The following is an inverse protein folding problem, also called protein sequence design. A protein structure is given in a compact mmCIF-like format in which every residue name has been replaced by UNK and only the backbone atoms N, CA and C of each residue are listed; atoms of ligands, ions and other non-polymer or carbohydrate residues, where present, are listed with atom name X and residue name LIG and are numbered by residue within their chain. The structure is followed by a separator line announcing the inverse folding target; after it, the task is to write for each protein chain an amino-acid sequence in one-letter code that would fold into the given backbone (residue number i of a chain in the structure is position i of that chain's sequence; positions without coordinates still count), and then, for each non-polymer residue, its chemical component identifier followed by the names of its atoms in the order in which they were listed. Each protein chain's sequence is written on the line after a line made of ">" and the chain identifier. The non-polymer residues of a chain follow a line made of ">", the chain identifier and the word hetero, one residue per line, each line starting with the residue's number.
data_IF_790766079447
#
_entry.id   IF_790766079447
#
_cell.length_a   1.000
_cell.length_b   1.000
_cell.length_c   1.000
_cell.angle_alpha   90.00
_cell.angle_beta   90.00
_cell.angle_gamma   90.00
#
_symmetry.space_group_name_H-M   'P 1'
#
loop_
_entity.id
_entity.type
_entity.pdbx_description
1 polymer ?
#
# COMPACT_ATOMS: atom_id res chain seq x y z
N UNK A 1 2.10 -0.26 8.14
CA UNK A 1 3.31 -0.24 7.46
C UNK A 1 3.57 0.85 6.88
N UNK A 2 4.37 2.10 7.95
CA UNK A 2 4.98 3.31 7.54
C UNK A 2 6.01 3.54 7.10
N UNK A 3 6.80 2.49 7.80
CA UNK A 3 8.35 2.86 7.63
C UNK A 3 8.93 1.11 7.13
N UNK A 4 8.61 0.56 5.81
CA UNK A 4 9.24 -0.17 5.25
C UNK A 4 10.59 0.51 4.54
N UNK A 5 11.75 -0.27 5.25
CA UNK A 5 12.90 0.06 4.72
C UNK A 5 13.57 0.61 5.24
N UNK A 6 13.07 1.29 6.60
CA UNK A 6 14.32 2.40 7.52
C UNK A 6 14.82 1.06 8.72
N UNK A 7 13.81 -0.08 8.97
CA UNK A 7 14.21 -0.97 10.16
C UNK A 7 15.69 -2.08 10.17
N UNK A 8 15.69 -2.24 8.71
CA UNK A 8 16.81 -3.01 8.08
C UNK A 8 17.09 -2.03 7.25
N UNK A 9 17.28 -1.01 6.35
CA UNK A 9 17.19 -0.97 5.02
C UNK A 9 17.20 -1.73 4.10
N UNK A 10 16.33 -2.90 3.68
CA UNK A 10 15.81 -3.48 3.32
C UNK A 10 13.99 -3.65 3.12
N UNK A 11 13.57 -3.42 1.95
CA UNK A 11 12.03 -3.07 1.80
C UNK A 11 11.24 -4.93 2.15
N UNK A 12 12.27 -5.82 1.67
CA UNK A 12 11.85 -7.04 1.39
C UNK A 12 11.68 -7.87 2.91
N UNK A 13 13.19 -7.71 3.70
CA UNK A 13 13.32 -7.49 5.23
C UNK A 13 12.01 -6.98 5.88
N UNK A 14 11.85 -5.99 6.08
CA UNK A 14 10.90 -5.09 6.80
C UNK A 14 9.56 -5.51 6.18
N UNK A 15 9.27 -6.18 4.66
CA UNK A 15 7.82 -6.62 5.11
C UNK A 15 7.72 -8.23 5.27
N UNK A 16 8.49 -8.78 6.22
CA UNK A 16 8.51 -10.10 6.32
C UNK A 16 7.76 -10.93 7.43
N UNK A 17 7.14 -10.20 8.53
CA UNK A 17 6.39 -10.19 9.21
C UNK A 17 4.79 -10.43 8.52
N UNK A 18 4.33 -9.26 7.75
CA UNK A 18 3.11 -9.32 6.68
C UNK A 18 3.11 -10.37 5.93
N UNK A 19 4.46 -10.69 4.92
CA UNK A 19 4.45 -11.74 4.31
C UNK A 19 4.14 -13.06 4.84
N UNK A 20 4.81 -13.44 6.31
CA UNK A 20 4.63 -14.47 6.72
C UNK A 20 2.84 -15.03 7.26
N UNK A 21 2.16 -13.88 8.04
CA UNK A 21 1.23 -13.75 8.17
C UNK A 21 0.35 -14.41 6.62
N UNK A 22 0.89 -13.31 5.74
CA UNK A 22 -0.33 -14.13 4.73
C UNK A 22 -0.22 -15.56 3.94
N UNK A 23 1.63 -16.15 4.09
CA UNK A 23 1.87 -17.18 3.86
C UNK A 23 1.11 -18.73 4.60
N UNK A 24 1.12 -18.07 6.30
CA UNK A 24 0.49 -19.02 6.96
C UNK A 24 -1.17 -19.16 6.67
N UNK A 25 -1.49 -18.70 5.82
CA UNK A 25 -3.10 -18.15 5.48
C UNK A 25 -3.78 -17.29 6.49
N UNK A 26 -2.85 -16.66 6.85
CA UNK A 26 -3.82 -15.43 7.71
C UNK A 26 -4.53 -14.51 6.55
N UNK A 27 -6.08 -13.93 6.63
CA UNK A 27 -6.40 -12.48 6.08
C UNK A 27 -6.37 -11.59 6.83
N UNK A 28 -5.11 -10.70 6.13
CA UNK A 28 -4.59 -9.54 6.95
C UNK A 28 -5.37 -8.07 6.41
N UNK A 29 -5.83 -6.62 7.09
CA UNK A 29 -5.88 -5.83 6.65
C UNK A 29 -4.37 -4.98 6.88
N UNK A 30 -3.99 -4.33 5.82
CA UNK A 30 -3.07 -3.70 5.61
C UNK A 30 -3.07 -2.38 5.28
N UNK A 31 -2.50 -1.39 6.07
CA UNK A 31 -2.20 0.28 6.13
C UNK A 31 -0.79 0.48 5.94
N UNK A 32 -0.19 0.82 4.60
CA UNK A 32 0.84 1.74 3.85
C UNK A 32 0.94 3.27 3.55
N UNK A 33 1.84 3.35 4.17
CA UNK A 33 2.01 4.65 4.23
C UNK A 33 3.24 5.34 2.99
N UNK A 34 3.31 6.02 2.33
CA UNK A 34 4.67 6.56 1.98
C UNK A 34 5.47 7.59 1.93
N UNK A 35 4.64 8.59 3.39
CA UNK A 35 5.03 9.41 3.83
C UNK A 35 7.27 9.71 4.09
N UNK A 36 7.48 8.15 4.61
CA UNK A 36 8.81 8.44 5.50
C UNK A 36 9.41 7.60 4.30
N UNK A 37 9.04 6.76 3.82
CA UNK A 37 9.90 5.94 2.64
C UNK A 37 10.24 6.66 1.93
N UNK A 38 9.35 7.20 0.86
CA UNK A 38 9.60 8.16 -0.23
C UNK A 38 9.68 9.42 -0.05
N UNK A 39 9.91 10.20 1.01
CA UNK A 39 9.63 11.45 1.51
C UNK A 39 8.10 12.39 1.48
N UNK A 40 7.05 11.45 0.95
CA UNK A 40 5.99 12.03 0.24
C UNK A 40 5.13 12.52 1.69
N UNK A 41 5.70 13.45 2.45
CA UNK A 41 4.59 14.01 3.86
C UNK A 41 3.43 14.47 3.63
N UNK A 42 4.07 15.60 2.58
CA UNK A 42 2.48 16.78 2.23
C UNK A 42 1.46 15.94 1.50
N UNK A 43 2.02 14.68 0.35
CA UNK A 43 1.45 14.54 -0.50
C UNK A 43 0.13 13.43 -0.22
N UNK A 44 0.51 13.15 0.94
CA UNK A 44 -0.68 12.17 2.15
C UNK A 44 -1.21 10.86 1.06
N UNK A 45 0.10 10.56 0.28
CA UNK A 45 -0.16 9.02 -0.14
C UNK A 45 -0.15 7.74 0.64
N UNK A 46 -0.62 6.61 0.33
CA UNK A 46 -0.57 5.36 0.99
C UNK A 46 -1.61 4.33 -0.08
N UNK A 47 -1.48 3.15 0.77
CA UNK A 47 -2.76 2.51 0.24
C UNK A 47 -3.53 1.81 1.21
N UNK A 48 -4.64 1.01 1.33
CA UNK A 48 -5.08 0.11 1.87
C UNK A 48 -5.49 -1.53 1.44
N UNK A 49 -4.95 -2.59 2.17
CA UNK A 49 -5.03 -3.53 1.35
C UNK A 49 -5.63 -4.14 2.09
N UNK A 50 -6.83 -5.32 1.69
CA UNK A 50 -7.00 -6.61 2.59
C UNK A 50 -7.10 -7.59 1.77
N UNK A 51 -6.74 -8.97 2.26
CA UNK A 51 -6.46 -10.14 2.12
C UNK A 51 -7.56 -10.97 1.45
N UNK A 52 -7.85 -11.52 0.41
CA UNK A 52 -9.46 -11.87 0.11
C UNK A 52 -8.98 -13.33 0.01
N UNK A 53 -9.58 -14.79 -0.29
CA UNK A 53 -9.44 -15.59 -0.35
C UNK A 53 -9.93 -16.29 -1.87
N UNK A 54 -10.47 -15.28 -2.82
CA UNK A 54 -10.76 -15.73 -3.98
C UNK A 54 -10.95 -14.31 -4.51
N UNK A 55 -11.04 -14.40 -6.15
CA UNK A 55 -11.20 -13.19 -6.98
C UNK A 55 -12.97 -12.42 -6.64
N UNK A 56 -13.65 -13.35 -6.38
CA UNK A 56 -15.50 -12.93 -6.13
C UNK A 56 -15.39 -12.11 -4.94
N UNK A 57 -14.97 -12.75 -3.72
CA UNK A 57 -14.94 -12.26 -2.43
C UNK A 57 -14.15 -10.44 -2.95
N UNK A 58 -12.92 -10.61 -3.55
CA UNK A 58 -11.83 -9.12 -3.74
C UNK A 58 -13.31 -8.38 -4.69
N UNK A 59 -13.56 -8.78 -5.43
CA UNK A 59 -14.82 -8.10 -6.05
C UNK A 59 -15.83 -7.73 -5.37
N UNK A 60 -16.10 -8.09 -4.19
CA UNK A 60 -17.69 -7.67 -3.16
C UNK A 60 -16.90 -7.04 -2.22
N UNK A 61 -15.75 -6.94 -1.60
CA UNK A 61 -15.13 -6.15 -0.62
C UNK A 61 -14.72 -4.86 -1.63
N UNK A 62 -14.20 -5.09 -2.20
CA UNK A 62 -13.45 -3.44 -3.17
C UNK A 62 -15.39 -3.07 -3.65
N UNK A 63 -16.02 -3.15 -3.77
CA UNK A 63 -17.40 -2.37 -4.18
C UNK A 63 -17.92 -1.75 -2.64
N UNK A 64 -17.60 -2.23 -1.20
CA UNK A 64 -17.88 -1.91 -0.22
C UNK A 64 -17.01 -0.71 0.25
N UNK A 65 -15.53 -0.97 0.02
CA UNK A 65 -14.73 -0.06 0.18
C UNK A 65 -14.89 1.25 -0.51
N UNK A 66 -15.35 1.21 -2.24
CA UNK A 66 -16.12 2.43 -2.53
C UNK A 66 -17.20 3.22 -2.12
N UNK A 67 -17.96 1.88 -1.70
CA UNK A 67 -19.51 2.95 -1.05
C UNK A 67 -18.81 3.64 0.25
N UNK A 68 -17.80 3.11 1.09
CA UNK A 68 -17.63 3.92 2.41
C UNK A 68 -16.56 5.01 1.86
N UNK A 69 -15.71 4.96 0.62
CA UNK A 69 -14.90 6.09 0.63
C UNK A 69 -15.79 7.22 0.04
N UNK A 70 -16.46 7.02 -1.28
CA UNK A 70 -17.22 8.14 -1.92
C UNK A 70 -17.74 9.14 -1.00
N UNK A 71 -18.56 8.83 0.38
CA UNK A 71 -19.04 9.67 1.29
C UNK A 71 -18.16 10.46 2.64
N UNK A 72 -16.91 9.93 2.70
CA UNK A 72 -15.55 10.33 3.47
C UNK A 72 -14.84 11.66 2.78
N UNK A 73 -14.93 11.29 1.34
CA UNK A 73 -13.76 12.33 0.39
C UNK A 73 -14.04 12.27 -1.29
N UNK A 74 -14.63 11.41 -1.82
CA UNK A 74 -14.92 10.91 -2.78
C UNK A 74 -13.83 9.78 -3.84
N UNK A 75 -12.86 10.84 -3.90
CA UNK A 75 -11.54 9.95 -4.20
C UNK A 75 -10.78 10.60 -4.20
N UNK A 76 -9.31 9.75 -3.74
CA UNK A 76 -8.05 10.04 -3.26
C UNK A 76 -7.25 11.25 -4.09
N UNK A 77 -6.07 11.59 -3.38
CA UNK A 77 -5.77 12.98 -4.00
C UNK A 77 -4.81 12.08 -5.12
N UNK A 78 -4.44 12.35 -6.60
CA UNK A 78 -3.59 12.16 -7.40
C UNK A 78 -2.10 11.85 -7.42
N UNK A 79 -1.91 13.35 -7.03
CA UNK A 79 -0.51 13.76 -7.59
C UNK A 79 0.83 13.26 -6.50
N UNK A 80 0.80 12.90 -5.52
CA UNK A 80 1.83 11.49 -4.65
C UNK A 80 1.68 10.23 -4.83
N UNK A 81 -0.14 9.46 -5.69
CA UNK A 81 -0.31 8.16 -6.07
C UNK A 81 0.72 7.93 -7.29
N UNK A 82 0.61 9.39 -8.58
CA UNK A 82 1.61 9.12 -9.48
C UNK A 82 3.23 9.05 -9.25
N UNK A 83 3.51 9.94 -8.43
CA UNK A 83 5.28 10.13 -7.83
C UNK A 83 5.59 8.65 -7.64
N UNK A 84 4.77 8.45 -6.73
CA UNK A 84 5.06 6.48 -6.26
C UNK A 84 4.41 5.73 -7.31
N UNK A 85 3.66 5.66 -7.71
CA UNK A 85 3.88 4.86 -9.37
C UNK A 85 5.05 4.49 -10.31
N UNK A 86 4.67 5.96 -10.34
CA UNK A 86 6.35 5.83 -11.62
C UNK A 86 7.55 5.54 -10.84
N UNK A 87 8.23 6.04 -9.68
CA UNK A 87 9.34 5.69 -9.01
C UNK A 87 9.15 4.12 -8.71
N UNK A 88 7.84 2.98 -8.74
CA UNK A 88 7.51 2.12 -8.09
C UNK A 88 7.58 1.15 -9.91
N UNK A 89 7.22 1.74 -10.88
CA UNK A 89 7.30 1.38 -12.16
C UNK A 89 8.36 1.68 -12.92
N UNK A 90 9.32 2.13 -12.74
CA UNK A 90 10.78 2.68 -13.13
C UNK A 90 11.57 1.93 -12.76
N UNK A 91 12.23 0.31 -13.19
CA UNK A 91 13.48 0.07 -12.57
C UNK A 91 14.43 1.20 -12.56
N UNK A 92 14.77 1.99 -12.74
CA UNK A 92 16.33 2.81 -12.70
C UNK A 92 15.75 3.73 -11.40
N UNK A 93 14.52 4.29 -11.34
CA UNK A 93 14.13 4.68 -10.29
C UNK A 93 13.72 4.27 -8.85
N UNK A 94 13.43 2.94 -9.05
CA UNK A 94 12.91 1.94 -8.05
C UNK A 94 13.98 1.62 -7.54
N UNK A 95 15.48 1.37 -8.25
CA UNK A 95 16.93 1.13 -7.77
C UNK A 95 17.38 2.07 -7.15
N UNK A 96 17.12 3.59 -7.51
CA UNK A 96 17.74 4.96 -6.58
C UNK A 96 16.80 5.39 -5.79
N UNK A 97 15.49 4.85 -5.45
CA UNK A 97 14.73 4.79 -4.43
C UNK A 97 15.23 3.69 -3.26
#
# INVERSE_FOLDING_TARGET
>A
MAYQGFASGDTTKDAYAVRHFVKEGHQIALSQSFAKNMGLYGERVGAFSLVTSSPEERARVDSQIKIIVRPMYSNPPIHGARIAGTILADPALYKQW
#
